data_IF_278981213047
#
_entry.id   IF_278981213047
#
_cell.length_a   1.000
_cell.length_b   1.000
_cell.length_c   1.000
_cell.angle_alpha   90.00
_cell.angle_beta   90.00
_cell.angle_gamma   90.00
#
_symmetry.space_group_name_H-M   'P 1'
#
loop_
_entity.id
_entity.type
_entity.pdbx_description
1 polymer ?
#
# COMPACT_ATOMS: atom_id res chain seq x y z
N UNK A 1 21.73 -1.92 28.65
CA UNK A 1 21.43 -2.30 27.16
C UNK A 1 19.45 -2.01 27.70
N UNK A 2 18.63 -1.32 27.43
CA UNK A 2 17.96 -1.17 26.90
C UNK A 2 17.16 -1.82 26.13
N UNK A 3 15.76 -2.54 26.59
CA UNK A 3 14.88 -3.50 26.44
C UNK A 3 14.51 -2.70 25.82
N UNK A 4 14.70 -2.29 24.22
CA UNK A 4 13.18 -2.09 22.72
C UNK A 4 12.19 -2.91 23.03
N UNK A 5 11.18 -3.15 23.63
CA UNK A 5 10.13 -3.45 23.49
C UNK A 5 9.78 -3.09 21.91
N UNK A 6 9.61 -4.03 21.02
CA UNK A 6 8.91 -3.60 20.22
C UNK A 6 7.47 -3.32 19.96
N UNK A 7 6.77 -2.43 19.94
CA UNK A 7 5.20 -2.46 19.65
C UNK A 7 5.08 -2.74 18.77
N UNK A 8 4.79 -4.21 18.48
CA UNK A 8 4.12 -3.95 16.77
C UNK A 8 2.63 -3.48 16.85
N UNK A 9 2.47 -2.44 16.10
CA UNK A 9 1.10 -2.11 16.07
C UNK A 9 0.11 -2.49 15.08
N UNK A 10 -1.08 -3.14 15.10
CA UNK A 10 -1.54 -3.59 14.45
C UNK A 10 -2.95 -2.74 14.12
N UNK A 11 -2.92 -2.74 12.63
CA UNK A 11 -3.30 -1.52 11.37
C UNK A 11 -4.48 -2.30 10.84
N UNK A 12 -5.78 -1.82 10.82
CA UNK A 12 -6.96 -1.90 10.32
C UNK A 12 -7.05 -0.31 9.50
N UNK A 13 -8.26 -0.70 8.15
CA UNK A 13 -8.71 0.35 7.36
C UNK A 13 -9.00 0.00 6.21
N UNK A 14 -9.58 1.09 5.60
CA UNK A 14 -9.67 0.80 3.90
C UNK A 14 -8.65 2.03 3.47
N UNK A 15 -7.58 1.37 2.41
CA UNK A 15 -6.75 2.57 1.83
C UNK A 15 -7.31 3.41 0.44
N UNK A 16 -7.90 4.82 0.36
CA UNK A 16 -8.40 5.61 -0.54
C UNK A 16 -6.87 5.71 -1.48
N UNK A 17 -7.01 4.80 -2.57
CA UNK A 17 -6.06 5.18 -3.46
C UNK A 17 -5.69 6.48 -3.92
N UNK A 18 -6.33 7.71 -4.12
CA UNK A 18 -6.51 8.65 -4.55
C UNK A 18 -5.78 9.36 -3.52
N UNK A 19 -6.11 9.29 -1.80
CA UNK A 19 -5.10 9.87 -0.91
C UNK A 19 -3.84 9.09 -0.47
N UNK A 20 -3.81 7.77 -1.28
CA UNK A 20 -2.51 7.28 -0.83
C UNK A 20 -1.44 8.13 -2.02
N UNK A 21 -2.32 8.21 -3.54
CA UNK A 21 -1.08 8.46 -4.16
C UNK A 21 -0.42 9.90 -3.91
N UNK A 22 -1.44 11.14 -3.50
CA UNK A 22 -1.13 12.21 -2.91
C UNK A 22 -0.26 12.61 -1.74
N UNK A 23 -0.37 11.36 -0.91
CA UNK A 23 0.61 11.17 0.30
C UNK A 23 2.21 10.98 -0.19
N UNK A 24 1.88 9.69 -1.31
CA UNK A 24 3.71 9.57 -1.70
C UNK A 24 3.83 10.74 -2.79
N UNK A 25 3.24 11.60 -3.33
CA UNK A 25 3.47 12.74 -4.21
C UNK A 25 4.39 13.73 -3.15
N UNK A 26 3.51 13.94 -1.73
CA UNK A 26 4.27 15.00 -0.75
C UNK A 26 5.09 14.38 -0.35
N UNK A 27 5.99 12.80 -0.14
CA UNK A 27 6.85 12.78 0.37
C UNK A 27 8.07 12.53 -0.74
N UNK A 28 8.11 13.36 -1.81
CA UNK A 28 8.40 13.34 -2.84
C UNK A 28 8.80 12.06 -4.12
N UNK A 29 7.72 11.64 -4.07
CA UNK A 29 8.05 10.27 -4.70
C UNK A 29 7.05 10.84 -6.27
N UNK A 30 7.60 11.18 -7.06
CA UNK A 30 6.90 11.39 -8.84
C UNK A 30 6.96 10.43 -9.52
N UNK A 31 6.51 10.68 -10.49
CA UNK A 31 6.46 9.61 -11.64
C UNK A 31 6.07 7.85 -11.15
N UNK A 32 4.98 7.79 -10.60
CA UNK A 32 4.62 6.69 -10.23
C UNK A 32 3.56 6.18 -11.73
N UNK A 33 4.24 4.66 -11.95
CA UNK A 33 2.94 3.64 -12.77
C UNK A 33 1.96 3.15 -11.47
N UNK A 34 0.53 3.52 -12.39
CA UNK A 34 -0.57 2.66 -11.83
C UNK A 34 -0.89 1.66 -12.58
N UNK A 35 -1.30 0.85 -12.59
CA UNK A 35 -1.85 0.01 -13.11
C UNK A 35 -3.09 -0.95 -12.58
N UNK A 36 -4.03 -0.81 -12.81
CA UNK A 36 -5.34 -1.53 -12.23
C UNK A 36 -5.37 -3.41 -12.82
N UNK A 37 -5.40 -3.82 -11.63
CA UNK A 37 -5.73 -5.17 -12.10
C UNK A 37 -6.72 -6.00 -11.76
N UNK A 38 -7.18 -6.41 -12.90
CA UNK A 38 -8.48 -7.14 -12.56
C UNK A 38 -8.07 -8.46 -12.75
N UNK A 39 -8.27 -9.17 -11.23
CA UNK A 39 -8.34 -10.80 -11.07
C UNK A 39 -10.00 -10.96 -11.95
N UNK A 40 -9.66 -12.09 -12.86
CA UNK A 40 -10.46 -12.68 -13.95
C UNK A 40 -11.22 -13.37 -12.68
N UNK A 41 -12.44 -12.80 -12.85
CA UNK A 41 -13.81 -13.39 -11.61
C UNK A 41 -13.86 -14.55 -12.89
N UNK A 42 -13.64 -15.83 -12.23
CA UNK A 42 -14.01 -17.14 -12.48
C UNK A 42 -14.95 -18.23 -11.75
N UNK A 43 -15.30 -17.32 -10.26
CA UNK A 43 -16.67 -18.10 -9.81
C UNK A 43 -18.00 -17.50 -9.93
N UNK A 44 -18.93 -18.00 -10.59
CA UNK A 44 -19.63 -17.83 -10.53
C UNK A 44 -20.44 -17.76 -9.05
N UNK A 45 -20.29 -17.15 -7.90
CA UNK A 45 -21.30 -17.10 -7.13
C UNK A 45 -21.82 -15.41 -6.45
N UNK A 46 -22.94 -15.19 -6.25
CA UNK A 46 -23.30 -13.58 -6.09
C UNK A 46 -23.11 -13.20 -5.02
N UNK A 47 -21.40 -12.91 -4.58
CA UNK A 47 -21.11 -12.28 -3.33
C UNK A 47 -19.88 -11.27 -3.44
N UNK A 48 -19.15 -11.41 -4.98
CA UNK A 48 -17.95 -11.14 -5.03
C UNK A 48 -17.69 -9.54 -5.07
N UNK A 49 -17.40 -8.78 -4.02
CA UNK A 49 -16.80 -7.56 -4.43
C UNK A 49 -15.51 -7.36 -4.43
N UNK A 50 -15.79 -7.29 -6.09
CA UNK A 50 -14.31 -7.04 -7.29
C UNK A 50 -13.26 -6.94 -6.63
N UNK A 51 -12.46 -7.89 -6.32
CA UNK A 51 -10.99 -8.01 -5.87
C UNK A 51 -9.98 -6.85 -6.80
N UNK A 52 -10.49 -5.92 -7.07
CA UNK A 52 -9.76 -5.00 -7.81
C UNK A 52 -8.62 -4.36 -7.44
N UNK A 53 -7.27 -5.06 -7.46
CA UNK A 53 -5.84 -4.72 -6.85
C UNK A 53 -5.61 -3.19 -7.80
N UNK A 54 -5.03 -2.82 -6.91
CA UNK A 54 -3.96 -1.40 -7.96
C UNK A 54 -2.55 -1.74 -7.68
N UNK A 55 -1.77 -2.17 -8.68
CA UNK A 55 -0.35 -1.93 -8.47
C UNK A 55 0.42 -0.37 -8.80
N UNK A 56 1.22 0.00 -7.93
CA UNK A 56 1.86 1.01 -8.00
C UNK A 56 3.23 0.83 -8.19
N UNK A 57 3.89 1.87 -9.30
CA UNK A 57 5.80 0.88 -9.37
C UNK A 57 6.02 2.63 -9.39
N UNK A 58 7.58 2.70 -8.73
CA UNK A 58 7.73 3.49 -9.08
C UNK A 58 9.37 3.30 -9.37
N UNK A 59 10.00 4.14 -10.28
CA UNK A 59 11.25 4.51 -10.86
C UNK A 59 12.04 2.39 -11.04
N UNK A 60 11.33 1.91 -12.27
CA UNK A 60 11.65 0.43 -12.58
C UNK A 60 11.72 -0.51 -11.90
N UNK A 61 10.77 -0.50 -10.96
CA UNK A 61 11.29 -1.43 -9.92
C UNK A 61 11.71 -1.32 -8.63
N UNK A 62 12.04 0.37 -8.55
CA UNK A 62 12.99 0.52 -7.41
C UNK A 62 12.08 0.48 -6.26
N UNK A 63 10.48 0.73 -5.99
CA UNK A 63 9.56 -0.15 -5.15
C UNK A 63 8.33 -0.49 -6.11
N UNK A 64 7.52 -1.50 -5.80
CA UNK A 64 5.84 -2.41 -6.10
C UNK A 64 5.26 -1.92 -4.61
N UNK A 65 4.05 -1.68 -4.95
CA UNK A 65 3.40 -1.37 -4.01
C UNK A 65 1.62 -2.29 -4.43
N UNK A 66 1.04 -2.91 -3.94
CA UNK A 66 0.27 -3.98 -4.76
C UNK A 66 -1.38 -3.52 -3.52
N UNK A 67 -1.60 -2.44 -3.52
CA UNK A 67 -3.32 -2.19 -2.37
C UNK A 67 -4.44 -3.78 -3.10
N UNK A 68 -4.52 -4.22 -2.01
CA UNK A 68 -5.95 -4.92 -2.22
C UNK A 68 -6.89 -4.84 -1.39
N UNK A 69 -7.98 -5.14 -1.29
CA UNK A 69 -9.32 -4.96 -0.33
C UNK A 69 -8.81 -5.37 0.92
N UNK A 70 -8.21 -6.44 1.87
CA UNK A 70 -7.52 -6.64 2.83
C UNK A 70 -6.33 -6.54 3.56
N UNK A 71 -5.34 -6.03 2.22
CA UNK A 71 -3.90 -6.53 2.15
C UNK A 71 -2.92 -5.59 1.44
N UNK A 72 -1.72 -4.49 1.93
CA UNK A 72 -0.97 -4.21 1.10
C UNK A 72 0.38 -4.77 1.42
N UNK A 73 0.88 -5.09 0.00
CA UNK A 73 2.59 -5.43 0.21
C UNK A 73 3.14 -4.40 -0.82
N UNK A 74 4.33 -4.40 -0.37
CA UNK A 74 5.48 -3.52 0.04
C UNK A 74 6.68 -4.30 -0.90
N UNK A 75 6.57 -4.53 -1.72
CA UNK A 75 8.33 -4.68 -1.87
C UNK A 75 9.24 -3.23 -2.60
N UNK A 76 10.27 -2.99 -1.87
CA UNK A 76 11.19 -2.39 -1.87
C UNK A 76 12.50 -2.51 -1.56
N UNK A 77 13.51 -2.04 -2.74
CA UNK A 77 15.47 -1.92 -2.86
C UNK A 77 15.61 -1.62 -1.22
N UNK A 78 15.52 -0.10 -1.42
CA UNK A 78 15.98 0.98 -0.14
C UNK A 78 15.07 1.27 0.88
N UNK A 79 15.91 1.12 1.93
CA UNK A 79 14.87 1.59 3.60
C UNK A 79 14.35 2.34 3.84
N UNK A 80 15.05 3.76 3.15
CA UNK A 80 14.46 5.42 3.41
C UNK A 80 13.12 5.50 2.58
N UNK A 81 13.30 5.05 1.35
CA UNK A 81 11.88 4.65 0.15
C UNK A 81 10.91 3.97 0.82
N UNK A 82 11.30 2.74 1.68
CA UNK A 82 9.97 2.22 2.15
C UNK A 82 9.85 2.88 3.60
N UNK A 83 10.47 3.81 4.15
CA UNK A 83 10.01 4.40 5.12
C UNK A 83 8.78 5.56 4.10
N UNK A 84 9.32 6.19 3.55
CA UNK A 84 8.46 7.17 3.10
C UNK A 84 7.14 6.54 2.15
N UNK A 85 7.36 5.21 1.78
CA UNK A 85 6.11 4.69 1.39
C UNK A 85 5.21 4.31 2.86
N UNK A 86 5.75 3.80 3.97
CA UNK A 86 5.27 3.39 5.07
C UNK A 86 4.10 4.29 5.65
N UNK A 87 5.21 5.62 5.98
CA UNK A 87 4.57 7.14 6.32
C UNK A 87 3.35 7.36 5.46
N UNK A 88 3.80 7.34 3.83
CA UNK A 88 2.76 7.78 3.46
C UNK A 88 1.57 6.88 3.15
N UNK A 89 1.46 5.73 3.46
CA UNK A 89 0.31 4.80 3.71
C UNK A 89 -0.34 4.89 5.23
N UNK A 90 0.47 5.22 6.39
CA UNK A 90 -0.04 5.43 7.96
C UNK A 90 -0.77 6.91 7.88
N UNK A 91 0.15 8.13 7.18
CA UNK A 91 -0.65 9.22 7.28
C UNK A 91 -2.05 9.66 7.27
N UNK A 92 -3.03 8.97 6.85
CA UNK A 92 -4.43 9.53 6.56
C UNK A 92 -5.60 7.83 6.24
N UNK A 93 -5.08 6.96 6.01
CA UNK A 93 -5.83 6.05 5.78
C UNK A 93 -5.69 4.52 6.75
N UNK A 94 -5.04 4.84 7.63
CA UNK A 94 -5.21 3.61 8.85
C UNK A 94 -5.14 4.04 10.33
N UNK A 95 -6.65 3.16 10.84
CA UNK A 95 -6.61 3.68 12.69
C UNK A 95 -5.35 2.33 12.99
N UNK A 96 -5.31 2.31 14.26
CA UNK A 96 -4.13 1.77 14.97
C UNK A 96 -4.73 1.43 16.03
N UNK A 97 -4.98 -0.21 16.50
CA UNK A 97 -5.32 -1.11 17.80
C UNK A 97 -4.25 -0.94 18.74
#
# INVERSE_FOLDING_TARGET
NENLKQNNLITYGKIDIDKFLINLAKSGLFGLEIKHLNEYDNDLNDNEQSNRSVEIKYNQDAAKIIVRSKQTDIECNDPLLMTKIRDALLLDNIGTL
#
